data_IF_872042804071
#
_entry.id   IF_872042804071
#
_cell.length_a   1.000
_cell.length_b   1.000
_cell.length_c   1.000
_cell.angle_alpha   90.00
_cell.angle_beta   90.00
_cell.angle_gamma   90.00
#
_symmetry.space_group_name_H-M   'P 1'
#
loop_
_entity.id
_entity.type
_entity.pdbx_description
1 polymer ?
#
# COMPACT_ATOMS: atom_id res chain seq x y z
N UNK A 1 21.96 -5.74 -7.44
CA UNK A 1 21.74 -6.40 -8.27
C UNK A 1 20.98 -7.39 -8.58
N UNK A 2 20.18 -8.07 -7.94
CA UNK A 2 18.74 -9.22 -7.91
C UNK A 2 17.53 -8.01 -8.67
N UNK A 3 17.71 -6.82 -8.27
CA UNK A 3 16.13 -6.28 -9.30
C UNK A 3 16.65 -5.97 -10.23
N UNK A 4 17.69 -5.53 -10.88
CA UNK A 4 18.15 -5.26 -12.13
C UNK A 4 18.19 -6.45 -12.77
N UNK A 5 18.59 -7.52 -12.77
CA UNK A 5 18.84 -9.00 -13.33
C UNK A 5 17.78 -8.94 -13.46
N UNK A 6 16.31 -8.91 -12.67
CA UNK A 6 14.99 -9.54 -12.70
C UNK A 6 14.53 -8.82 -13.84
N UNK A 7 14.73 -7.32 -14.14
CA UNK A 7 13.95 -6.05 -15.27
C UNK A 7 15.11 -6.58 -16.51
N UNK A 8 16.34 -6.99 -16.18
CA UNK A 8 16.87 -7.46 -17.08
C UNK A 8 16.55 -8.59 -18.49
N UNK A 9 16.34 -10.24 -17.05
CA UNK A 9 14.83 -10.76 -17.68
C UNK A 9 13.66 -10.70 -18.05
N UNK A 10 13.26 -9.72 -17.43
CA UNK A 10 11.71 -9.67 -18.45
C UNK A 10 11.84 -8.48 -18.99
N UNK A 11 12.65 -7.40 -19.56
CA UNK A 11 12.95 -6.96 -20.59
C UNK A 11 13.13 -7.77 -21.66
N UNK A 12 14.27 -8.92 -21.87
CA UNK A 12 14.88 -9.46 -22.62
C UNK A 12 13.53 -10.93 -22.98
N UNK A 13 12.52 -11.48 -22.07
CA UNK A 13 11.52 -12.05 -22.57
C UNK A 13 10.65 -11.23 -22.99
N UNK A 14 10.04 -9.80 -23.06
CA UNK A 14 9.13 -9.07 -23.38
C UNK A 14 9.74 -8.97 -25.05
N UNK A 15 11.13 -8.54 -25.74
CA UNK A 15 11.51 -8.15 -26.59
C UNK A 15 12.43 -9.32 -27.51
N UNK A 16 12.22 -10.61 -26.86
CA UNK A 16 12.89 -12.02 -27.41
C UNK A 16 14.38 -11.75 -27.95
N UNK A 17 15.03 -11.09 -26.43
CA UNK A 17 16.25 -11.20 -26.97
C UNK A 17 16.90 -9.76 -27.52
N UNK A 18 15.91 -9.57 -28.57
CA UNK A 18 15.96 -8.53 -29.56
C UNK A 18 16.94 -7.27 -29.37
N UNK A 19 16.81 -6.57 -28.50
CA UNK A 19 17.31 -5.56 -27.78
C UNK A 19 18.68 -5.87 -27.22
N UNK A 20 19.83 -5.34 -26.79
CA UNK A 20 21.03 -6.01 -26.27
C UNK A 20 21.03 -5.63 -24.46
N UNK A 21 20.12 -3.85 -24.42
CA UNK A 21 20.46 -3.78 -23.04
C UNK A 21 19.41 -2.60 -22.68
N UNK A 22 18.89 -2.72 -21.88
CA UNK A 22 18.19 -1.63 -21.04
C UNK A 22 18.33 -0.41 -21.01
N UNK A 23 18.22 0.70 -21.96
CA UNK A 23 18.41 2.47 -22.19
C UNK A 23 17.77 3.04 -20.84
N UNK A 24 16.71 2.44 -20.24
CA UNK A 24 16.03 2.94 -19.13
C UNK A 24 15.54 1.64 -18.29
N UNK A 25 15.66 1.59 -17.39
CA UNK A 25 14.67 0.80 -16.48
C UNK A 25 13.61 1.72 -15.68
N UNK A 26 13.56 2.78 -15.99
CA UNK A 26 12.30 3.54 -15.99
C UNK A 26 12.44 4.92 -17.10
N UNK A 27 11.61 5.89 -17.23
CA UNK A 27 11.61 6.58 -18.26
C UNK A 27 12.75 7.91 -17.67
N UNK A 28 13.25 7.54 -16.43
CA UNK A 28 14.60 8.65 -15.97
C UNK A 28 15.88 8.44 -16.03
N UNK A 29 15.63 7.22 -15.61
CA UNK A 29 17.41 6.56 -15.85
C UNK A 29 17.78 5.45 -16.63
N UNK A 30 19.09 6.13 -17.59
CA UNK A 30 19.65 5.42 -18.33
C UNK A 30 20.55 4.33 -17.81
N UNK A 31 20.20 3.02 -18.25
CA UNK A 31 21.10 1.78 -17.80
C UNK A 31 21.86 1.22 -18.95
N UNK A 32 23.07 2.09 -19.14
CA UNK A 32 23.96 1.39 -20.19
C UNK A 32 24.92 0.10 -19.64
N UNK A 33 25.55 -0.30 -20.30
CA UNK A 33 26.47 -1.36 -19.73
C UNK A 33 27.56 -0.61 -18.83
N UNK A 34 27.82 0.39 -19.41
CA UNK A 34 28.93 0.88 -18.00
C UNK A 34 28.40 1.24 -16.41
N UNK A 35 27.37 1.75 -16.40
CA UNK A 35 26.38 1.89 -15.47
C UNK A 35 26.43 0.41 -14.68
N UNK A 36 25.65 -0.83 -15.56
CA UNK A 36 25.53 -2.31 -14.90
C UNK A 36 27.06 -2.63 -14.80
N UNK A 37 28.01 -2.44 -15.24
CA UNK A 37 29.23 -2.73 -14.50
C UNK A 37 30.11 -2.10 -13.40
N UNK A 38 29.66 -0.88 -13.78
CA UNK A 38 29.82 -0.04 -12.56
C UNK A 38 28.82 -0.69 -10.89
N UNK A 39 27.85 -1.23 -11.19
CA UNK A 39 26.71 -1.80 -10.10
C UNK A 39 27.89 -2.49 -9.88
N UNK A 40 28.07 -3.79 -10.62
CA UNK A 40 28.58 -4.80 -9.87
C UNK A 40 29.74 -4.47 -9.20
N UNK A 41 30.80 -3.92 -9.50
CA UNK A 41 31.73 -2.95 -8.82
C UNK A 41 31.49 -2.85 -7.47
N UNK A 42 31.04 -1.93 -7.19
CA UNK A 42 30.35 -1.37 -5.98
C UNK A 42 29.30 -2.04 -5.24
N UNK A 43 28.89 -3.60 -6.04
CA UNK A 43 28.10 -4.19 -4.78
C UNK A 43 29.31 -5.28 -3.85
N UNK A 44 30.24 -5.44 -4.92
CA UNK A 44 31.46 -5.92 -4.55
C UNK A 44 32.36 -5.09 -3.38
N UNK A 45 32.87 -3.77 -3.76
CA UNK A 45 33.40 -3.18 -2.45
C UNK A 45 32.62 -2.13 -2.30
N UNK A 46 32.15 -2.02 -0.38
CA UNK A 46 31.50 -1.37 0.39
C UNK A 46 32.06 0.16 0.28
N UNK A 47 33.33 -0.02 0.25
CA UNK A 47 34.23 1.13 0.45
C UNK A 47 33.84 2.64 -0.60
N UNK A 48 33.62 2.30 -2.09
CA UNK A 48 32.95 2.83 -2.90
C UNK A 48 31.83 3.90 -2.64
N UNK A 49 31.80 5.10 -3.10
CA UNK A 49 30.73 5.90 -3.09
C UNK A 49 29.72 5.37 -3.41
N UNK A 50 27.99 5.36 -3.04
CA UNK A 50 26.96 5.23 -3.70
C UNK A 50 26.12 5.96 -4.20
N UNK A 51 26.87 7.29 -4.23
CA UNK A 51 26.41 8.59 -5.59
C UNK A 51 27.76 9.26 -6.01
N UNK A 52 27.38 9.28 -7.66
CA UNK A 52 28.33 10.15 -8.34
C UNK A 52 27.74 10.83 -9.02
N UNK A 53 28.57 12.13 -9.45
CA UNK A 53 28.14 12.58 -10.73
C UNK A 53 28.28 11.80 -12.07
N UNK A 54 27.04 11.83 -12.55
CA UNK A 54 27.37 11.64 -13.79
C UNK A 54 27.67 12.19 -14.70
N UNK A 55 29.14 12.26 -15.53
CA UNK A 55 29.83 13.08 -16.98
C UNK A 55 29.15 12.34 -18.08
N UNK A 56 28.44 13.94 -18.34
CA UNK A 56 27.53 13.40 -19.95
C UNK A 56 26.20 13.03 -20.06
N UNK A 57 25.68 12.94 -18.65
CA UNK A 57 24.10 12.98 -18.62
C UNK A 57 23.41 14.09 -18.37
N UNK A 58 22.94 15.06 -19.04
CA UNK A 58 22.12 16.57 -18.81
C UNK A 58 20.89 16.37 -18.02
N UNK A 59 20.53 15.22 -17.81
CA UNK A 59 19.17 16.09 -17.26
C UNK A 59 18.88 15.13 -15.40
N UNK A 60 19.77 15.01 -15.06
CA UNK A 60 19.97 14.52 -13.38
C UNK A 60 21.52 14.94 -12.81
N UNK A 61 22.39 15.01 -13.92
CA UNK A 61 24.01 15.03 -13.05
C UNK A 61 24.40 14.06 -11.98
N UNK A 62 23.77 12.78 -11.59
CA UNK A 62 24.09 11.78 -10.42
C UNK A 62 23.78 10.36 -10.90
N UNK A 63 24.32 9.48 -10.65
CA UNK A 63 24.15 7.84 -10.56
C UNK A 63 24.15 7.91 -9.16
N UNK A 64 23.19 6.99 -9.47
CA UNK A 64 22.87 5.69 -7.97
C UNK A 64 23.18 4.76 -8.00
N UNK A 65 23.94 4.23 -6.80
CA UNK A 65 24.17 2.67 -6.35
C UNK A 65 24.06 2.15 -4.99
N UNK A 66 22.95 2.55 -4.68
CA UNK A 66 22.82 2.13 -3.34
C UNK A 66 21.35 0.76 -3.58
N UNK A 67 21.30 0.22 -2.07
CA UNK A 67 20.47 -0.86 -2.25
C UNK A 67 19.04 -0.71 -1.21
N UNK A 68 18.42 0.73 -1.61
CA UNK A 68 17.78 0.86 -0.25
C UNK A 68 16.19 -0.50 -0.52
N UNK A 69 15.73 -0.47 0.62
CA UNK A 69 14.68 -1.40 0.61
C UNK A 69 13.10 -0.50 1.18
N UNK A 70 12.78 0.40 0.24
CA UNK A 70 12.16 1.14 0.52
C UNK A 70 10.28 0.68 0.99
N UNK A 71 10.14 -0.62 0.26
CA UNK A 71 9.27 -1.28 1.67
C UNK A 71 9.57 -1.39 2.85
N UNK A 72 10.52 -1.53 3.22
CA UNK A 72 10.86 -1.69 5.18
C UNK A 72 10.72 -0.30 5.21
N UNK A 73 11.51 0.87 4.47
CA UNK A 73 11.10 2.10 5.37
C UNK A 73 9.56 2.48 5.28
N UNK A 74 8.77 2.60 4.29
CA UNK A 74 7.70 3.32 4.51
C UNK A 74 6.38 2.19 5.03
N UNK A 75 6.74 0.76 4.39
CA UNK A 75 5.76 -0.18 5.63
C UNK A 75 6.04 -0.96 6.80
N UNK A 76 5.27 -1.16 7.96
CA UNK A 76 4.91 -1.55 9.06
C UNK A 76 5.60 -2.90 8.89
N UNK A 77 5.86 -4.19 9.66
CA UNK A 77 5.40 -5.22 9.53
C UNK A 77 4.85 -6.42 9.79
N UNK A 78 3.86 -5.62 10.46
CA UNK A 78 2.62 -6.10 10.85
C UNK A 78 1.88 -5.11 11.36
N UNK A 79 0.15 -5.36 11.20
CA UNK A 79 -0.55 -4.22 11.44
C UNK A 79 -1.64 -4.99 12.32
N UNK A 80 -2.25 -4.32 13.10
CA UNK A 80 -3.49 -4.63 14.21
C UNK A 80 -4.18 -4.31 14.16
N UNK A 81 -5.38 -5.08 14.16
CA UNK A 81 -6.81 -4.21 13.80
C UNK A 81 -7.47 -4.82 15.36
N UNK A 82 -8.50 -4.25 15.59
CA UNK A 82 -9.12 -4.71 16.49
C UNK A 82 -10.90 -4.84 16.47
N UNK A 83 -11.74 -5.90 17.05
CA UNK A 83 -12.90 -5.73 17.03
C UNK A 83 -14.16 -6.24 18.00
N UNK A 84 -14.81 -5.33 18.82
CA UNK A 84 -15.59 -5.72 19.48
C UNK A 84 -17.01 -6.00 18.60
N UNK A 85 -18.06 -6.95 19.44
CA UNK A 85 -19.31 -7.11 18.49
C UNK A 85 -19.88 -7.44 20.07
N UNK A 86 -21.11 -6.38 20.51
CA UNK A 86 -22.13 -6.65 21.20
C UNK A 86 -23.45 -6.86 20.76
N UNK A 87 -24.20 -8.01 21.09
CA UNK A 87 -25.40 -7.81 20.67
C UNK A 87 -26.29 -8.16 21.99
N UNK A 88 -27.54 -7.77 21.96
CA UNK A 88 -29.04 -8.24 22.65
C UNK A 88 -29.69 -8.74 21.86
N UNK A 89 -30.64 -9.86 22.51
CA UNK A 89 -31.53 -10.08 21.83
C UNK A 89 -33.05 -10.82 23.16
N UNK A 90 -33.84 -10.42 22.73
CA UNK A 90 -34.86 -11.05 23.58
C UNK A 90 -36.63 -10.85 22.94
N UNK A 91 -37.40 -11.41 23.37
CA UNK A 91 -39.06 -11.47 22.79
C UNK A 91 -39.62 -12.39 23.78
N UNK A 92 -41.02 -12.04 23.37
CA UNK A 92 -42.16 -13.23 23.47
C UNK A 92 -43.16 -13.46 22.36
N UNK A 93 -44.31 -13.71 22.62
CA UNK A 93 -45.62 -14.15 21.33
C UNK A 93 -45.71 -12.43 21.07
N UNK A 94 -45.66 -11.70 21.66
CA UNK A 94 -46.65 -10.73 21.11
C UNK A 94 -45.08 -9.38 20.36
N UNK A 95 -44.04 -9.90 21.26
CA UNK A 95 -42.79 -8.54 20.28
C UNK A 95 -41.56 -9.50 20.51
N UNK A 96 -40.40 -8.81 19.82
CA UNK A 96 -39.46 -9.41 19.42
C UNK A 96 -38.44 -8.48 18.87
N UNK A 97 -36.92 -8.67 19.35
CA UNK A 97 -36.25 -7.55 19.23
C UNK A 97 -34.65 -8.13 19.03
N UNK A 98 -33.96 -7.42 18.29
CA UNK A 98 -32.28 -7.66 18.05
C UNK A 98 -32.05 -6.04 18.18
N UNK A 99 -30.80 -5.97 18.94
CA UNK A 99 -29.79 -4.81 18.94
C UNK A 99 -28.47 -5.43 18.97
N UNK A 100 -27.52 -4.70 18.02
CA UNK A 100 -26.07 -4.93 17.88
C UNK A 100 -25.55 -3.76 17.66
N UNK A 101 -23.93 -4.04 18.62
CA UNK A 101 -23.09 -3.01 17.81
C UNK A 101 -22.02 -3.66 17.35
N UNK A 102 -20.82 -3.12 16.54
CA UNK A 102 -19.71 -3.72 16.10
C UNK A 102 -19.16 -2.02 16.23
N UNK A 103 -17.60 -2.39 16.99
CA UNK A 103 -16.64 -1.51 16.69
C UNK A 103 -15.66 -2.08 15.97
N UNK A 104 -15.02 -1.77 14.88
CA UNK A 104 -13.44 -1.98 14.26
C UNK A 104 -12.46 -1.41 14.19
N UNK A 105 -11.57 -1.68 14.70
CA UNK A 105 -10.88 -0.14 14.72
C UNK A 105 -9.08 -1.27 13.98
N UNK A 106 -8.47 -0.35 12.99
CA UNK A 106 -7.23 -0.88 12.57
C UNK A 106 -6.61 0.12 12.12
N UNK A 107 -5.04 -0.32 12.74
CA UNK A 107 -3.68 0.74 12.39
C UNK A 107 -3.77 0.44 10.93
N UNK A 108 -3.20 1.70 10.91
CA UNK A 108 -2.63 1.85 9.56
C UNK A 108 -1.38 1.13 9.25
N UNK A 109 -0.89 0.60 7.53
CA UNK A 109 -0.10 -0.02 7.42
C UNK A 109 1.50 0.88 7.05
N UNK A 110 1.38 2.32 7.07
CA UNK A 110 2.69 3.17 6.96
C UNK A 110 3.33 3.32 8.50
N UNK A 111 4.00 3.15 8.25
CA UNK A 111 5.69 3.82 9.01
C UNK A 111 5.40 5.50 9.37
N UNK A 112 4.85 6.34 8.56
CA UNK A 112 5.10 7.71 7.59
C UNK A 112 3.94 8.18 7.11
N UNK A 113 3.39 9.04 7.78
CA UNK A 113 1.99 9.51 7.44
C UNK A 113 0.83 8.53 8.15
N UNK A 114 0.13 8.94 9.29
CA UNK A 114 -0.61 8.14 10.07
C UNK A 114 -1.99 7.61 9.11
N UNK A 115 -2.07 6.55 8.41
CA UNK A 115 -3.62 5.81 7.95
C UNK A 115 -4.23 5.03 9.29
N UNK A 116 -5.21 5.15 8.95
CA UNK A 116 -6.18 4.70 10.08
C UNK A 116 -7.87 4.01 9.68
N UNK A 117 -8.20 3.25 10.20
CA UNK A 117 -10.00 3.11 9.60
C UNK A 117 -10.52 2.34 11.41
N UNK A 118 -11.73 3.27 11.01
CA UNK A 118 -12.45 2.99 12.69
C UNK A 118 -13.71 2.44 11.74
N UNK A 119 -14.60 1.88 12.17
CA UNK A 119 -15.71 1.56 11.90
C UNK A 119 -16.73 1.07 13.00
N UNK A 120 -18.23 2.10 12.84
CA UNK A 120 -19.18 1.59 14.39
C UNK A 120 -20.28 1.24 13.25
N UNK A 121 -20.70 -0.20 13.54
CA UNK A 121 -21.85 -0.70 13.14
C UNK A 121 -22.89 -0.82 14.24
N UNK A 122 -24.41 0.06 14.38
CA UNK A 122 -25.18 -0.34 15.11
C UNK A 122 -26.15 -1.05 13.99
N UNK A 123 -27.08 -2.00 14.92
CA UNK A 123 -28.27 -2.53 14.39
C UNK A 123 -29.37 -2.66 15.25
N UNK A 124 -30.67 -2.26 14.67
CA UNK A 124 -31.69 -2.62 15.17
C UNK A 124 -32.70 -3.24 14.17
N UNK A 125 -33.24 -4.55 15.19
CA UNK A 125 -34.91 -5.03 14.32
C UNK A 125 -35.67 -5.07 15.38
N UNK A 126 -36.98 -5.14 14.90
CA UNK A 126 -37.96 -5.65 16.16
C UNK A 126 -39.05 -5.98 15.09
N UNK A 127 -39.80 -6.94 15.98
CA UNK A 127 -40.92 -7.25 15.33
C UNK A 127 -42.11 -6.88 16.45
N UNK A 128 -43.42 -6.55 16.38
CA UNK A 128 -44.31 -5.98 17.43
C UNK A 128 -45.53 -6.69 16.74
N UNK A 129 -46.55 -7.32 17.57
CA UNK A 129 -47.65 -7.89 16.66
C UNK A 129 -48.70 -7.27 17.39
N UNK A 130 -49.22 -6.41 17.21
CA UNK A 130 -50.09 -5.21 17.70
C UNK A 130 -51.45 -5.61 17.64
N UNK A 131 -51.91 -7.04 16.67
CA UNK A 131 -53.32 -7.12 16.38
C UNK A 131 -53.09 -8.64 15.90
N UNK A 132 -53.92 -9.51 15.48
CA UNK A 132 -53.98 -10.60 14.95
C UNK A 132 -53.56 -10.67 13.42
N UNK A 133 -54.08 -9.86 13.10
CA UNK A 133 -53.80 -9.07 11.39
C UNK A 133 -52.71 -8.20 11.27
N UNK A 134 -52.24 -7.39 12.28
CA UNK A 134 -51.32 -6.54 12.32
C UNK A 134 -50.13 -6.87 13.18
N UNK A 135 -49.08 -6.39 12.10
CA UNK A 135 -47.77 -7.12 12.84
C UNK A 135 -46.94 -5.73 12.33
N UNK A 136 -45.66 -5.04 13.15
CA UNK A 136 -44.83 -3.97 12.82
C UNK A 136 -43.87 -4.67 12.83
N UNK A 137 -42.78 -4.42 11.53
CA UNK A 137 -41.45 -4.99 11.69
C UNK A 137 -40.59 -3.83 11.28
N UNK A 138 -39.31 -3.87 12.35
CA UNK A 138 -38.60 -2.86 11.73
C UNK A 138 -37.11 -3.13 11.61
N UNK A 139 -36.35 -2.67 10.69
CA UNK A 139 -34.90 -3.19 10.49
C UNK A 139 -34.46 -1.55 10.18
N UNK A 140 -33.44 -1.51 11.15
CA UNK A 140 -32.49 -0.02 11.23
C UNK A 140 -31.21 -0.49 11.50
N UNK A 141 -30.15 -0.03 10.23
CA UNK A 141 -28.74 0.22 10.60
C UNK A 141 -27.99 1.06 10.17
N UNK A 142 -27.27 1.69 10.84
CA UNK A 142 -26.33 2.95 10.98
C UNK A 142 -24.73 2.04 10.75
N UNK A 143 -24.00 2.96 10.03
CA UNK A 143 -22.65 2.68 9.73
C UNK A 143 -22.02 4.04 9.70
N UNK A 144 -20.82 4.30 10.62
CA UNK A 144 -20.11 5.13 10.68
C UNK A 144 -18.90 5.13 10.38
N UNK A 145 -18.13 5.29 9.28
CA UNK A 145 -16.99 5.00 9.16
C UNK A 145 -15.82 6.03 9.12
N UNK A 146 -15.00 6.18 9.90
CA UNK A 146 -13.56 6.90 9.77
C UNK A 146 -12.50 6.77 9.49
N UNK A 147 -12.31 7.16 8.26
CA UNK A 147 -10.89 6.63 7.22
C UNK A 147 -9.88 8.19 6.84
N UNK A 148 -8.94 7.63 7.49
CA UNK A 148 -8.01 8.69 7.39
C UNK A 148 -6.43 7.65 6.06
N UNK A 149 -6.61 8.44 5.17
CA UNK A 149 -5.34 7.90 4.54
C UNK A 149 -4.88 8.86 3.88
N UNK A 150 -3.28 8.91 3.97
CA UNK A 150 -2.25 9.43 3.23
C UNK A 150 -2.24 9.81 2.20
N UNK A 151 -2.33 10.79 1.03
CA UNK A 151 -2.61 10.83 -0.12
C UNK A 151 -1.15 12.13 -0.54
N UNK A 152 -0.86 11.68 -2.09
CA UNK A 152 0.40 12.29 -2.53
C UNK A 152 -0.54 13.82 -3.34
N UNK A 153 0.24 14.61 -2.75
CA UNK A 153 -0.53 16.24 -2.85
C UNK A 153 -0.63 16.77 -4.14
N UNK A 154 0.36 15.99 -5.50
CA UNK A 154 0.49 16.34 -6.91
C UNK A 154 -0.64 15.59 -7.41
N UNK A 155 -1.27 14.43 -7.54
CA UNK A 155 -1.79 13.76 -8.54
C UNK A 155 -2.92 13.03 -8.09
N UNK A 156 -3.77 12.96 -6.66
CA UNK A 156 -4.46 11.90 -5.93
C UNK A 156 -4.11 10.90 -5.87
N UNK A 157 -2.87 10.16 -6.56
CA UNK A 157 -2.51 9.51 -6.61
C UNK A 157 -1.60 8.37 -5.00
N UNK A 158 -2.30 7.52 -4.73
CA UNK A 158 -2.02 6.38 -4.03
C UNK A 158 -0.34 6.36 -3.51
N UNK A 159 -0.26 6.52 -1.99
CA UNK A 159 1.08 5.91 -1.67
C UNK A 159 2.20 4.85 -2.18
N UNK A 160 0.88 3.49 -1.80
CA UNK A 160 1.72 2.47 -2.51
C UNK A 160 1.75 2.41 -3.88
N UNK A 161 1.39 3.42 -4.92
CA UNK A 161 1.37 3.52 -6.06
C UNK A 161 2.95 3.92 -6.15
N UNK A 162 3.11 5.04 -5.48
CA UNK A 162 4.25 5.70 -5.76
C UNK A 162 5.37 4.81 -5.35
N UNK A 163 5.21 4.47 -4.26
CA UNK A 163 6.42 3.16 -3.73
C UNK A 163 7.01 2.80 -4.41
N UNK A 164 5.74 1.57 -5.07
CA UNK A 164 6.38 0.79 -6.42
C UNK A 164 6.14 0.90 -7.75
N UNK A 165 6.36 2.53 -7.74
CA UNK A 165 6.21 2.94 -9.52
C UNK A 165 8.19 3.76 -9.41
N UNK A 166 8.00 4.60 -8.46
CA UNK A 166 8.61 5.73 -8.43
C UNK A 166 9.97 5.51 -7.61
N UNK A 167 10.24 4.83 -5.94
CA UNK A 167 11.08 3.92 -5.15
C UNK A 167 12.13 3.30 -5.78
N UNK A 168 12.82 3.50 -6.38
CA UNK A 168 13.99 2.74 -6.97
C UNK A 168 14.96 2.29 -5.91
N UNK A 169 15.29 1.32 -5.97
CA UNK A 169 16.28 0.56 -4.78
C UNK A 169 17.52 1.37 -4.77
N UNK A 170 18.14 1.67 -5.90
CA UNK A 170 19.38 2.37 -6.28
C UNK A 170 19.40 3.33 -5.79
N UNK A 171 18.45 4.14 -5.22
CA UNK A 171 18.32 5.61 -5.28
C UNK A 171 18.51 5.94 -3.34
N UNK A 172 19.81 6.17 -3.10
CA UNK A 172 19.78 6.68 -1.48
C UNK A 172 18.43 7.18 -0.81
N UNK A 173 18.54 6.86 0.64
CA UNK A 173 17.73 7.37 1.79
C UNK A 173 18.08 8.98 1.95
#
# INVERSE_FOLDING_TARGET
>A
LTWINWWKDCYNGYYNGSKALLNHVDSTIPYTETIYQELIRRSQDPSLARTTALSGHDQFGWAYYDSTDWHSLFYKDYNWSTEHNLSISGGGDQADYYISGRFYDMDGIYKVGNDSYKKYDVRAKGTLKVRPWLRLTNNMSVSVIDAYEPKHQKNNSQIPRLINHTAMPLSPV
#
